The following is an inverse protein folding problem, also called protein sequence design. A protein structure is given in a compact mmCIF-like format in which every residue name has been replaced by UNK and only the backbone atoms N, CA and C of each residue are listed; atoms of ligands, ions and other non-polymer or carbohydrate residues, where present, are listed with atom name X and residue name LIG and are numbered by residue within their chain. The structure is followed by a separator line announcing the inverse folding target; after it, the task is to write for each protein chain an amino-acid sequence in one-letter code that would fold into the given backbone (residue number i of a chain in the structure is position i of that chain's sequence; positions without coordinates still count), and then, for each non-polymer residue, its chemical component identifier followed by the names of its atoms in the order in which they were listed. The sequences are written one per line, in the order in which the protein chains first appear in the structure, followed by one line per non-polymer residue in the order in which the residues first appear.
data_IF_322860204425
#
_entry.id   IF_322860204425
#
_cell.length_a   1.000
_cell.length_b   1.000
_cell.length_c   1.000
_cell.angle_alpha   90.00
_cell.angle_beta   90.00
_cell.angle_gamma   90.00
#
_symmetry.space_group_name_H-M   'P 1'
#
loop_
_entity.id
_entity.type
_entity.pdbx_description
1 polymer ?
#
# COMPACT_ATOMS: atom_id res chain seq x y z
N UNK A 1 -7.41 13.20 -24.50
CA UNK A 1 -8.39 13.63 -24.18
C UNK A 1 -9.57 12.84 -23.63
N UNK A 2 -10.26 12.87 -22.82
CA UNK A 2 -11.33 11.75 -22.47
C UNK A 2 -12.64 12.18 -22.58
N UNK A 3 -13.49 11.24 -23.30
CA UNK A 3 -15.08 11.41 -23.77
C UNK A 3 -15.82 10.68 -23.05
N UNK A 4 -17.24 11.26 -23.01
CA UNK A 4 -18.49 10.85 -22.47
C UNK A 4 -19.25 10.73 -23.76
N UNK A 5 -18.58 10.35 -24.64
CA UNK A 5 -19.38 9.97 -26.16
C UNK A 5 -19.47 8.10 -26.00
N UNK A 6 -20.68 7.66 -26.04
CA UNK A 6 -20.73 5.94 -26.64
C UNK A 6 -20.03 6.34 -27.90
N UNK A 7 -20.17 6.85 -28.90
CA UNK A 7 -19.35 6.68 -29.90
C UNK A 7 -17.88 6.05 -30.37
N UNK A 8 -17.35 7.58 -28.94
CA UNK A 8 -15.82 6.71 -28.79
C UNK A 8 -15.26 6.01 -27.66
N UNK A 9 -16.14 4.79 -27.25
CA UNK A 9 -16.70 3.24 -26.31
C UNK A 9 -15.16 2.91 -27.09
N UNK A 10 -14.92 2.67 -28.66
CA UNK A 10 -14.00 1.99 -29.49
C UNK A 10 -12.66 2.29 -29.16
N UNK A 11 -12.35 3.41 -28.77
CA UNK A 11 -11.11 3.92 -28.87
C UNK A 11 -10.03 3.76 -27.73
N UNK A 12 -9.91 2.39 -27.68
CA UNK A 12 -8.59 1.93 -26.73
C UNK A 12 -7.44 2.42 -26.03
N UNK A 13 -7.36 3.74 -27.30
CA UNK A 13 -6.84 4.00 -26.53
C UNK A 13 -6.73 5.43 -25.79
N UNK A 14 -8.25 5.36 -25.40
CA UNK A 14 -8.62 6.53 -24.67
C UNK A 14 -9.07 6.02 -23.17
N UNK A 15 -9.61 4.68 -23.21
CA UNK A 15 -10.15 3.67 -22.35
C UNK A 15 -9.09 2.72 -21.54
N UNK A 16 -7.83 2.57 -21.93
CA UNK A 16 -7.25 1.48 -21.77
C UNK A 16 -5.91 2.29 -21.29
N UNK A 17 -5.23 1.98 -20.30
CA UNK A 17 -3.66 2.77 -19.64
C UNK A 17 -2.35 2.05 -19.72
N UNK A 18 -2.96 1.00 -20.32
CA UNK A 18 -2.10 -0.39 -20.81
C UNK A 18 -1.22 0.27 -21.57
N UNK A 19 0.53 0.00 -20.99
CA UNK A 19 1.58 0.28 -21.79
C UNK A 19 1.45 0.00 -22.89
N UNK A 20 1.16 -1.41 -22.95
CA UNK A 20 1.55 -2.17 -24.21
C UNK A 20 -0.03 -1.97 -24.95
N UNK A 21 -0.53 -1.22 -25.16
CA UNK A 21 -1.46 -0.27 -25.82
C UNK A 21 -1.22 1.03 -26.05
N UNK A 22 -1.20 1.61 -25.11
CA UNK A 22 -0.53 3.31 -25.10
C UNK A 22 0.47 3.65 -26.11
N UNK A 23 1.59 2.41 -26.49
CA UNK A 23 2.72 2.65 -27.14
C UNK A 23 2.57 2.96 -28.57
N UNK A 24 1.60 2.20 -29.12
CA UNK A 24 0.35 2.40 -30.26
C UNK A 24 0.13 3.87 -30.60
N UNK A 25 -0.24 4.39 -29.54
CA UNK A 25 -1.09 5.97 -30.02
C UNK A 25 -0.11 6.61 -30.66
N UNK A 26 -0.71 7.62 -31.51
CA UNK A 26 -0.23 8.71 -32.15
C UNK A 26 0.58 9.62 -31.20
N UNK A 27 0.13 10.06 -30.00
CA UNK A 27 0.38 11.33 -29.13
C UNK A 27 1.09 10.52 -28.06
N UNK A 28 2.16 9.15 -28.08
CA UNK A 28 2.91 8.72 -27.18
C UNK A 28 3.95 9.53 -27.27
N UNK A 29 4.52 9.88 -26.10
CA UNK A 29 5.13 10.69 -25.28
C UNK A 29 6.79 9.79 -25.39
N UNK A 30 7.42 9.56 -25.98
CA UNK A 30 8.66 8.52 -25.96
C UNK A 30 9.65 8.66 -24.82
N UNK A 31 9.91 10.23 -23.91
CA UNK A 31 10.41 10.62 -23.31
C UNK A 31 10.40 10.00 -21.32
N UNK A 32 8.47 9.85 -21.50
CA UNK A 32 7.69 9.66 -20.20
C UNK A 32 7.06 8.62 -20.17
N UNK A 33 7.03 8.07 -21.42
CA UNK A 33 5.86 6.84 -21.41
C UNK A 33 4.89 7.01 -21.39
N UNK A 34 4.12 7.91 -20.75
CA UNK A 34 2.99 8.69 -20.26
C UNK A 34 2.75 8.17 -18.73
N UNK A 35 3.52 8.06 -18.17
CA UNK A 35 3.60 7.67 -16.50
C UNK A 35 4.02 8.85 -15.96
N UNK A 36 3.69 9.50 -14.59
CA UNK A 36 4.40 9.88 -13.53
C UNK A 36 4.77 8.84 -12.53
N UNK A 37 5.61 9.53 -11.40
CA UNK A 37 6.08 9.02 -10.42
C UNK A 37 4.58 9.33 -9.46
N UNK A 38 4.80 7.91 -8.47
CA UNK A 38 3.81 8.75 -7.19
C UNK A 38 3.85 10.17 -6.74
N UNK A 39 5.12 10.50 -6.59
CA UNK A 39 5.63 11.27 -5.62
C UNK A 39 4.80 12.64 -7.07
N UNK A 40 5.34 12.79 -7.72
CA UNK A 40 5.06 13.45 -8.73
C UNK A 40 3.50 14.00 -8.80
N UNK A 41 2.46 12.71 -9.11
CA UNK A 41 1.10 12.62 -8.77
C UNK A 41 0.71 13.19 -7.72
N UNK A 42 1.02 12.72 -6.45
CA UNK A 42 0.21 13.14 -5.03
C UNK A 42 0.94 14.77 -4.95
N UNK A 43 1.93 15.04 -5.55
CA UNK A 43 2.15 16.83 -5.46
C UNK A 43 1.82 17.60 -6.18
N UNK A 44 0.93 16.97 -7.96
CA UNK A 44 -0.07 17.62 -8.14
C UNK A 44 -1.46 17.72 -8.03
N UNK A 45 -1.45 16.66 -6.66
CA UNK A 45 -2.99 16.59 -6.25
C UNK A 45 -2.98 17.58 -5.23
N UNK A 46 -1.54 17.83 -4.33
CA UNK A 46 -1.79 18.68 -3.24
C UNK A 46 -1.95 20.23 -3.61
N UNK A 47 -1.27 20.32 -5.17
CA UNK A 47 -1.42 21.47 -5.69
C UNK A 47 -2.39 22.18 -6.36
N UNK A 48 -3.43 21.09 -6.44
CA UNK A 48 -4.54 21.87 -6.86
C UNK A 48 -5.85 21.37 -6.09
N UNK A 49 -6.14 20.43 -5.05
CA UNK A 49 -6.92 19.72 -4.43
C UNK A 49 -6.72 20.13 -2.83
N UNK A 50 -5.31 20.59 -2.55
CA UNK A 50 -5.02 20.16 -1.39
C UNK A 50 -4.79 19.23 -0.38
N UNK A 51 -3.63 19.49 0.91
CA UNK A 51 -3.28 18.45 1.71
C UNK A 51 -4.25 17.52 1.91
N UNK A 52 -5.19 17.77 2.37
CA UNK A 52 -6.26 17.29 3.12
C UNK A 52 -6.48 16.13 2.12
N UNK A 53 -7.08 16.51 1.17
CA UNK A 53 -7.43 15.52 -0.19
C UNK A 53 -6.63 14.44 -0.31
N UNK A 54 -5.17 14.91 -0.18
CA UNK A 54 -4.24 13.70 -0.95
C UNK A 54 -3.61 13.34 0.18
N UNK A 55 -3.74 13.51 1.29
CA UNK A 55 -3.48 12.31 2.37
C UNK A 55 -4.71 11.71 2.42
N UNK A 56 -5.97 11.87 2.19
CA UNK A 56 -7.05 10.78 2.28
C UNK A 56 -7.11 9.91 1.03
N UNK A 57 -6.73 10.33 0.18
CA UNK A 57 -6.06 9.76 -0.95
C UNK A 57 -5.46 8.44 -0.39
N UNK A 58 -4.39 8.94 -0.68
CA UNK A 58 -3.40 8.14 -0.04
C UNK A 58 -3.51 6.99 0.96
N UNK A 59 -3.88 7.72 2.24
CA UNK A 59 -4.84 6.61 2.97
C UNK A 59 -5.68 5.93 2.21
N UNK A 60 -6.92 5.86 1.72
CA UNK A 60 -7.70 5.25 0.88
C UNK A 60 -7.05 4.15 0.05
N UNK A 61 -5.81 4.56 -0.73
CA UNK A 61 -4.94 3.49 -1.64
C UNK A 61 -4.65 2.80 -0.57
N UNK A 62 -4.11 2.93 0.55
CA UNK A 62 -3.53 1.54 1.62
C UNK A 62 -4.47 0.85 2.12
N UNK A 63 -5.66 1.78 2.34
CA UNK A 63 -6.52 0.55 2.94
C UNK A 63 -7.04 -0.83 1.97
N UNK A 64 -7.18 0.19 0.56
CA UNK A 64 -7.74 -1.17 -0.60
C UNK A 64 -6.57 -2.41 -0.14
N UNK A 65 -4.97 -1.91 -0.05
CA UNK A 65 -4.56 -3.20 -0.06
C UNK A 65 -4.09 -4.11 0.92
N UNK A 66 -4.47 -3.36 2.13
CA UNK A 66 -4.21 -4.44 3.57
C UNK A 66 -5.97 -4.95 3.64
N UNK A 67 -7.28 -4.39 3.17
CA UNK A 67 -8.22 -5.02 3.11
C UNK A 67 -8.47 -6.02 1.85
N UNK A 68 -7.95 -6.03 0.65
CA UNK A 68 -8.21 -7.06 0.16
C UNK A 68 -6.95 -8.71 -0.03
N UNK A 69 -5.82 -7.67 0.88
CA UNK A 69 -5.29 -8.99 1.80
C UNK A 69 -5.63 -9.78 2.92
N UNK A 70 -6.56 -8.92 2.96
CA UNK A 70 -7.14 -9.20 5.01
C UNK A 70 -8.61 -10.69 4.33
N UNK A 71 -9.20 -10.30 2.95
CA UNK A 71 -10.39 -10.51 2.82
C UNK A 71 -9.45 -11.77 2.48
N UNK A 72 -8.59 -12.40 1.60
CA UNK A 72 -8.34 -13.33 1.41
C UNK A 72 -7.31 -14.50 1.98
N UNK A 73 -6.53 -13.96 3.20
CA UNK A 73 -5.62 -14.24 4.00
C UNK A 73 -6.33 -15.48 4.67
N UNK A 74 -7.53 -16.29 5.09
CA UNK A 74 -7.90 -17.64 5.23
C UNK A 74 -7.67 -18.87 4.60
N UNK A 75 -7.51 -18.51 3.05
CA UNK A 75 -7.29 -18.75 2.12
C UNK A 75 -5.99 -18.96 1.30
N UNK A 76 -5.16 -17.77 1.48
CA UNK A 76 -3.66 -17.74 1.32
C UNK A 76 -2.83 -18.66 2.53
N UNK A 77 -1.72 -19.63 1.40
CA UNK A 77 -1.05 -20.30 1.74
C UNK A 77 -0.45 -19.85 2.17
N UNK A 78 0.30 -19.37 3.79
CA UNK A 78 1.36 -18.55 4.51
C UNK A 78 2.19 -19.50 5.30
N UNK A 79 3.36 -19.78 4.21
CA UNK A 79 4.72 -20.58 4.57
C UNK A 79 5.39 -19.20 4.84
N UNK A 80 6.55 -19.64 6.03
CA UNK A 80 6.47 -18.36 6.28
C UNK A 80 8.39 -18.36 5.79
N UNK A 81 8.64 -19.00 4.83
CA UNK A 81 9.67 -19.01 3.91
C UNK A 81 9.15 -18.73 2.28
N UNK A 82 8.19 -18.05 2.01
CA UNK A 82 7.69 -17.77 0.84
C UNK A 82 7.23 -16.34 1.17
N UNK A 83 7.18 -15.97 -0.10
CA UNK A 83 6.69 -14.25 -0.23
C UNK A 83 6.39 -13.71 -1.22
N UNK A 84 5.51 -13.28 -1.86
CA UNK A 84 4.78 -12.79 -2.77
C UNK A 84 4.67 -11.27 -3.38
N UNK A 85 5.30 -10.66 -4.05
CA UNK A 85 4.77 -9.68 -4.61
C UNK A 85 4.01 -9.08 -5.56
N UNK A 86 2.89 -8.52 -4.95
CA UNK A 86 1.77 -7.68 -5.53
C UNK A 86 1.73 -6.51 -6.88
N UNK A 87 1.47 -6.18 -7.77
CA UNK A 87 0.53 -5.06 -8.53
C UNK A 87 -0.19 -5.04 -7.83
N UNK A 88 -0.89 -3.62 -7.71
CA UNK A 88 -2.18 -2.99 -7.65
C UNK A 88 -2.52 -2.28 -8.37
N UNK A 89 -3.58 -2.60 -9.48
CA UNK A 89 -4.08 -1.82 -10.69
C UNK A 89 -4.99 -0.75 -10.07
N UNK A 90 -5.21 0.30 -9.71
CA UNK A 90 -6.51 0.85 -8.90
C UNK A 90 -6.71 2.58 -9.78
N UNK A 91 -7.60 2.91 -9.92
CA UNK A 91 -8.12 3.91 -10.66
C UNK A 91 -8.89 4.72 -9.61
N UNK A 92 -8.13 6.41 -9.94
CA UNK A 92 -8.64 7.12 -8.99
C UNK A 92 -9.76 8.17 -9.98
N UNK A 93 -11.19 8.10 -9.13
CA UNK A 93 -11.80 9.28 -9.77
C UNK A 93 -11.76 10.48 -9.84
N UNK A 94 -12.99 11.53 -10.47
CA UNK A 94 -12.93 12.98 -10.24
C UNK A 94 -13.18 13.33 -8.93
N UNK A 95 -13.53 12.66 -8.13
CA UNK A 95 -13.78 12.62 -6.01
C UNK A 95 -12.82 12.60 -5.25
N UNK A 96 -11.71 12.13 -6.26
CA UNK A 96 -10.58 11.15 -5.53
C UNK A 96 -10.75 10.00 -4.45
N UNK A 97 -11.83 9.32 -5.00
CA UNK A 97 -12.11 8.27 -4.57
C UNK A 97 -11.10 7.20 -5.48
N UNK A 98 -10.40 6.28 -4.89
CA UNK A 98 -9.67 5.17 -5.19
C UNK A 98 -10.46 3.66 -5.35
N UNK A 99 -10.46 2.92 -6.46
CA UNK A 99 -11.60 1.85 -7.05
C UNK A 99 -10.00 0.73 -7.37
N UNK A 100 -10.41 0.00 -6.64
CA UNK A 100 -9.38 -1.48 -7.07
C UNK A 100 -9.93 -2.24 -8.61
N UNK A 101 -9.05 -1.90 -9.59
CA UNK A 101 -9.38 -2.98 -10.73
C UNK A 101 -9.06 -4.35 -10.54
N UNK A 102 -7.99 -4.43 -10.39
CA UNK A 102 -7.16 -5.38 -10.54
C UNK A 102 -5.92 -6.10 -9.25
N UNK A 103 -5.49 -7.45 -8.91
CA UNK A 103 -4.76 -8.06 -8.28
C UNK A 103 -3.64 -8.36 -9.25
N UNK A 104 -2.15 -8.02 -9.72
CA UNK A 104 -1.58 -8.80 -9.87
C UNK A 104 -0.56 -9.57 -9.09
N UNK A 105 -0.54 -11.06 -9.07
CA UNK A 105 0.66 -11.73 -8.36
C UNK A 105 1.86 -11.48 -9.29
N UNK A 106 2.45 -11.13 -11.05
CA UNK A 106 3.35 -11.60 -11.50
C UNK A 106 3.21 -9.85 -11.97
N UNK A 107 3.62 -8.91 -11.61
CA UNK A 107 3.22 -7.74 -11.80
C UNK A 107 5.19 -7.41 -12.85
N UNK A 108 4.87 -6.94 -14.03
CA UNK A 108 5.39 -6.51 -15.09
C UNK A 108 7.22 -6.23 -14.58
N UNK A 109 8.30 -6.79 -15.01
CA UNK A 109 9.47 -6.07 -14.12
C UNK A 109 10.12 -5.47 -15.77
N UNK A 110 9.24 -5.31 -17.01
CA UNK A 110 10.12 -5.43 -18.36
C UNK A 110 9.88 -4.16 -18.38
N UNK A 111 11.57 -2.99 -18.09
CA UNK A 111 11.85 -1.66 -18.05
C UNK A 111 11.62 -1.39 -20.13
N UNK A 112 10.55 -0.08 -19.53
CA UNK A 112 10.54 0.64 -21.55
C UNK A 112 10.61 1.75 -21.09
N UNK A 113 11.45 2.20 -20.03
CA UNK A 113 11.99 3.97 -20.41
C UNK A 113 13.14 3.86 -19.26
N UNK A 114 14.54 4.77 -18.73
CA UNK A 114 14.99 4.82 -17.61
C UNK A 114 14.78 4.63 -16.71
N UNK A 115 13.45 5.42 -16.64
CA UNK A 115 13.08 5.80 -15.08
C UNK A 115 12.18 4.35 -14.87
N UNK A 116 11.73 3.78 -15.56
CA UNK A 116 11.06 2.30 -15.26
C UNK A 116 12.55 1.37 -14.94
N UNK A 117 12.86 1.74 -15.30
CA UNK A 117 14.48 0.49 -15.06
C UNK A 117 14.94 0.77 -13.49
N UNK A 118 15.31 2.23 -13.10
CA UNK A 118 16.03 2.45 -12.12
C UNK A 118 14.95 2.10 -10.96
N UNK A 119 13.49 2.46 -11.27
CA UNK A 119 12.08 2.09 -10.10
C UNK A 119 12.14 0.30 -10.10
N UNK A 120 12.23 -0.23 -11.21
CA UNK A 120 12.35 -1.33 -10.95
C UNK A 120 13.09 -2.20 -10.26
N UNK A 121 14.66 -2.20 -10.22
CA UNK A 121 15.90 -2.31 -9.74
C UNK A 121 15.62 -1.51 -8.70
N UNK A 122 15.64 -0.63 -7.96
CA UNK A 122 14.75 -0.44 -6.79
C UNK A 122 14.01 -1.07 -5.97
N UNK A 123 13.03 -1.53 -6.37
CA UNK A 123 11.45 -2.60 -6.03
C UNK A 123 12.39 -3.72 -5.50
N UNK A 124 13.03 -4.33 -6.91
CA UNK A 124 13.68 -5.78 -6.73
C UNK A 124 14.83 -5.88 -5.30
N UNK A 125 15.46 -4.62 -5.41
CA UNK A 125 17.02 -4.56 -4.20
C UNK A 125 16.32 -4.47 -2.40
N UNK A 126 15.27 -3.26 -2.80
CA UNK A 126 14.54 -3.47 -1.52
C UNK A 126 13.67 -4.28 -1.09
N UNK A 127 12.94 -5.33 -2.13
CA UNK A 127 12.18 -6.58 -1.51
C UNK A 127 13.40 -7.65 -0.89
N UNK A 128 14.64 -7.79 -1.72
CA UNK A 128 15.34 -8.79 -1.37
C UNK A 128 15.81 -8.34 0.49
N UNK A 129 16.05 -6.80 0.54
CA UNK A 129 16.46 -6.70 1.92
C UNK A 129 15.26 -6.44 2.99
N UNK A 130 14.27 -6.30 2.79
CA UNK A 130 13.22 -6.41 3.59
C UNK A 130 13.06 -8.40 4.03
N UNK A 131 13.32 -9.12 2.70
CA UNK A 131 12.93 -10.69 2.82
C UNK A 131 14.64 -11.54 4.08
N UNK A 132 15.30 -10.72 3.18
CA UNK A 132 17.20 -11.14 3.58
C UNK A 132 16.66 -10.78 5.85
N UNK A 133 16.53 -9.60 5.74
CA UNK A 133 16.65 -8.73 7.24
C UNK A 133 15.23 -9.45 7.71
N UNK A 134 14.38 -10.26 7.59
CA UNK A 134 13.74 -10.98 8.22
C UNK A 134 14.00 -12.13 8.70
N UNK A 135 14.90 -12.95 8.12
CA UNK A 135 15.81 -14.27 8.51
C UNK A 135 16.85 -14.04 9.07
N UNK A 136 17.83 -13.06 9.28
CA UNK A 136 18.75 -12.42 10.43
C UNK A 136 18.08 -12.64 11.61
N UNK A 137 17.11 -11.98 11.75
CA UNK A 137 16.13 -11.56 13.10
C UNK A 137 15.56 -13.02 13.81
N UNK A 138 15.51 -13.80 12.63
CA UNK A 138 14.84 -15.05 13.39
C UNK A 138 15.94 -16.08 13.86
N UNK A 139 17.46 -16.14 13.60
CA UNK A 139 18.01 -16.72 13.74
C UNK A 139 18.90 -16.64 14.86
N UNK A 140 19.51 -15.04 15.37
CA UNK A 140 20.04 -14.63 16.10
C UNK A 140 18.75 -14.23 16.98
N UNK A 141 18.73 -14.34 18.66
CA UNK A 141 18.36 -13.48 19.61
C UNK A 141 19.26 -12.57 19.58
N UNK A 142 20.01 -11.65 19.36
CA UNK A 142 20.35 -10.74 19.53
C UNK A 142 20.53 -9.55 18.28
N UNK A 143 19.66 -8.67 18.23
CA UNK A 143 19.65 -7.29 17.90
C UNK A 143 20.11 -7.08 15.94
N UNK A 144 19.04 -7.07 15.28
CA UNK A 144 19.56 -6.52 14.07
C UNK A 144 20.06 -4.85 13.63
N UNK A 145 21.05 -4.57 14.69
CA UNK A 145 21.28 -3.71 14.19
C UNK A 145 22.72 -3.34 13.21
N UNK A 146 23.28 -4.12 12.82
CA UNK A 146 24.36 -4.19 12.14
C UNK A 146 23.96 -3.54 10.13
N UNK A 147 22.82 -4.02 10.34
CA UNK A 147 22.92 -3.92 8.45
C UNK A 147 22.08 -2.83 8.14
N UNK A 148 21.31 -1.87 8.93
CA UNK A 148 20.50 -0.99 9.01
C UNK A 148 21.08 0.54 8.72
N UNK A 149 22.75 0.45 8.68
CA UNK A 149 23.46 1.55 8.58
C UNK A 149 23.31 2.08 6.99
N UNK A 150 23.16 3.33 6.20
CA UNK A 150 23.54 3.94 5.13
C UNK A 150 24.49 3.93 4.95
N UNK A 151 25.26 3.06 3.87
CA UNK A 151 26.52 3.33 3.10
C UNK A 151 26.87 4.78 3.08
N UNK A 152 27.14 5.47 4.17
CA UNK A 152 27.69 6.85 3.95
C UNK A 152 28.96 6.90 5.29
N UNK A 153 30.25 7.13 5.08
CA UNK A 153 31.07 7.22 5.99
C UNK A 153 30.79 7.86 6.92
N UNK A 154 31.04 7.40 8.16
CA UNK A 154 31.13 8.52 9.62
C UNK A 154 31.70 8.13 10.73
N UNK A 155 32.95 8.56 11.10
CA UNK A 155 33.35 7.82 12.10
C UNK A 155 32.73 7.58 13.84
N UNK A 156 33.19 6.38 14.23
CA UNK A 156 32.65 6.34 15.55
C UNK A 156 32.31 6.63 16.61
N UNK A 157 31.67 6.63 17.25
CA UNK A 157 31.75 6.73 19.18
C UNK A 157 31.09 5.31 19.69
N UNK A 158 31.43 4.23 20.60
CA UNK A 158 31.25 3.54 22.00
C UNK A 158 29.69 3.20 21.59
N UNK A 159 29.62 1.69 22.43
CA UNK A 159 28.71 1.54 22.40
C UNK A 159 27.78 1.04 23.99
N UNK A 160 26.94 1.67 24.42
CA UNK A 160 26.47 1.01 25.28
C UNK A 160 25.11 0.24 25.06
N UNK A 161 25.52 -0.75 25.98
CA UNK A 161 24.37 -2.19 25.93
C UNK A 161 23.07 -1.98 26.62
N UNK A 162 21.97 -1.18 26.14
CA UNK A 162 20.51 -1.31 26.81
C UNK A 162 19.57 -0.22 25.95
N UNK A 163 19.61 -1.35 25.00
CA UNK A 163 18.15 -0.17 24.08
C UNK A 163 16.88 -1.23 24.60
N UNK A 164 15.66 -0.16 24.63
CA UNK A 164 14.62 -0.94 24.43
C UNK A 164 14.51 -1.39 22.82
N UNK A 165 13.49 -2.63 22.97
CA UNK A 165 13.30 -3.13 21.35
C UNK A 165 13.56 -1.67 20.51
N UNK A 166 13.81 -1.38 19.79
CA UNK A 166 13.63 0.10 19.07
C UNK A 166 12.33 -0.73 17.68
N UNK A 167 10.99 -0.30 18.24
CA UNK A 167 9.53 -0.24 16.98
C UNK A 167 10.65 -0.68 15.80
N UNK A 168 10.05 -2.01 15.17
CA UNK A 168 10.81 -2.55 13.73
C UNK A 168 10.31 -0.83 12.82
N UNK A 169 11.17 -0.95 11.97
CA UNK A 169 11.60 0.15 10.79
C UNK A 169 10.26 0.01 10.39
N UNK A 170 9.09 1.27 9.93
CA UNK A 170 8.25 1.18 9.15
C UNK A 170 8.29 1.61 7.80
N UNK A 171 9.73 1.61 7.66
CA UNK A 171 9.95 1.77 5.69
C UNK A 171 11.40 1.24 5.71
N UNK A 172 11.52 0.27 4.98
CA UNK A 172 13.14 -0.06 4.36
C UNK A 172 12.41 0.52 2.41
N UNK A 173 13.83 1.31 2.23
CA UNK A 173 13.65 1.76 1.17
C UNK A 173 12.67 2.25 0.33
N UNK A 174 11.84 1.27 -0.51
CA UNK A 174 10.61 2.09 -1.02
C UNK A 174 9.56 1.28 -0.41
N UNK A 175 9.86 0.55 0.43
CA UNK A 175 8.55 -0.43 1.28
C UNK A 175 8.45 0.73 2.07
N UNK A 176 7.05 0.88 2.71
CA UNK A 176 6.41 1.37 3.77
C UNK A 176 5.88 0.26 4.64
N UNK A 177 5.67 -0.35 5.55
CA UNK A 177 5.18 -1.09 6.70
C UNK A 177 3.41 -0.85 6.58
N UNK A 178 2.49 -1.35 6.31
CA UNK A 178 0.88 -0.82 6.42
C UNK A 178 0.00 -1.76 7.71
N UNK A 179 0.79 -3.07 7.46
CA UNK A 179 -0.16 -3.86 8.83
C UNK A 179 1.19 -4.82 9.11
N UNK A 180 0.75 -4.75 10.53
CA UNK A 180 1.57 -5.39 11.06
C UNK A 180 0.25 -6.16 11.96
N UNK A 181 -0.19 -8.00 12.01
CA UNK A 181 -1.20 -8.04 12.69
C UNK A 181 -0.35 -8.30 14.44
N UNK A 182 0.58 -8.94 14.53
CA UNK A 182 0.54 -9.06 16.32
C UNK A 182 0.84 -7.39 16.55
N UNK A 183 1.77 -6.56 16.31
CA UNK A 183 1.63 -5.46 16.66
C UNK A 183 0.33 -4.51 16.61
N UNK A 184 -0.93 -4.76 15.94
CA UNK A 184 -2.07 -4.56 15.95
C UNK A 184 -3.07 -4.95 16.85
N UNK A 185 -2.81 -6.65 16.89
CA UNK A 185 -3.64 -7.17 17.65
C UNK A 185 -3.67 -6.72 19.33
N UNK A 186 -1.46 -6.70 19.17
CA UNK A 186 -1.53 -6.08 20.91
C UNK A 186 -1.97 -4.98 21.61
N UNK A 187 -1.92 -4.10 20.16
CA UNK A 187 -2.52 -2.87 20.59
C UNK A 187 -4.29 -2.52 20.62
N UNK A 188 -4.87 -3.64 20.15
CA UNK A 188 -6.54 -3.98 20.20
C UNK A 188 -6.77 -4.51 21.37
N UNK A 189 -6.07 -5.61 21.92
CA UNK A 189 -5.95 -6.04 23.85
C UNK A 189 -5.77 -4.83 24.19
N UNK A 190 -4.60 -4.01 24.15
CA UNK A 190 -4.54 -3.24 25.29
C UNK A 190 -5.45 -2.31 25.05
N UNK A 191 -6.24 -1.78 24.39
CA UNK A 191 -7.36 -0.56 24.38
C UNK A 191 -8.41 -1.28 24.83
N UNK A 192 -8.67 -2.70 24.52
CA UNK A 192 -10.01 -2.95 24.89
C UNK A 192 -9.77 -3.24 26.48
N UNK A 193 -8.53 -3.65 26.63
CA UNK A 193 -8.17 -3.77 28.26
C UNK A 193 -8.74 -2.40 29.12
N UNK A 194 -8.31 -1.12 28.53
CA UNK A 194 -8.19 0.44 28.53
C UNK A 194 -10.23 0.58 28.58
N UNK A 195 -10.75 -0.53 28.18
CA UNK A 195 -12.63 -0.03 28.45
C UNK A 195 -12.91 0.34 26.77
N UNK A 196 -12.41 0.07 25.81
CA UNK A 196 -12.77 0.63 24.68
C UNK A 196 -13.45 -0.25 23.77
N UNK A 197 -14.28 -0.16 23.40
CA UNK A 197 -15.21 -1.48 22.35
C UNK A 197 -14.36 -2.34 21.55
N UNK A 198 -14.41 -3.21 21.59
CA UNK A 198 -13.23 -4.35 20.30
C UNK A 198 -14.31 -3.48 19.41
N UNK A 199 -15.31 -3.49 19.21
CA UNK A 199 -16.34 -3.72 17.93
C UNK A 199 -15.50 -2.12 17.63
N UNK A 200 -15.68 -0.97 18.03
CA UNK A 200 -15.91 0.16 17.53
C UNK A 200 -14.44 0.09 17.22
N UNK A 201 -12.85 -0.22 17.66
CA UNK A 201 -11.85 0.02 17.83
C UNK A 201 -11.53 -1.24 16.49
N UNK A 202 -11.70 -1.81 16.66
CA UNK A 202 -11.70 -3.13 15.23
C UNK A 202 -12.34 -2.47 14.11
N UNK A 203 -13.78 -1.85 14.34
CA UNK A 203 -14.00 -1.28 12.84
C UNK A 203 -13.20 -0.41 12.61
N UNK A 204 -12.74 1.11 14.04
CA UNK A 204 -12.10 1.74 13.32
C UNK A 204 -10.44 1.76 12.89
N UNK A 205 -10.12 -0.06 13.38
CA UNK A 205 -8.79 -0.03 12.31
C UNK A 205 -9.32 -0.90 11.10
N UNK A 206 -10.44 -0.91 10.66
CA UNK A 206 -11.24 -1.76 9.77
C UNK A 206 -11.58 -0.58 8.83
N UNK A 207 -11.29 0.59 9.65
CA UNK A 207 -11.92 1.94 8.42
C UNK A 207 -11.12 3.38 8.25
N UNK A 208 -9.85 2.90 9.15
CA UNK A 208 -8.80 3.78 9.11
C UNK A 208 -8.51 5.20 9.54
N UNK A 209 -9.91 5.03 10.63
CA UNK A 209 -10.04 6.12 11.25
C UNK A 209 -10.65 7.83 11.23
N UNK A 210 -11.71 7.34 10.15
CA UNK A 210 -12.45 8.23 9.30
C UNK A 210 -13.49 8.65 11.04
N UNK A 211 -13.49 9.09 11.43
CA UNK A 211 -14.21 9.58 12.68
C UNK A 211 -15.69 8.99 12.72
N UNK A 212 -16.12 8.15 13.84
CA UNK A 212 -17.69 7.94 13.62
C UNK A 212 -18.43 9.30 14.91
N UNK A 213 -19.25 10.03 13.69
CA UNK A 213 -20.38 10.80 14.30
C UNK A 213 -21.36 10.17 13.15
N UNK A 214 -22.11 9.05 14.05
CA UNK A 214 -23.52 9.01 13.30
C UNK A 214 -24.41 8.47 14.78
N UNK A 215 -25.79 9.70 14.84
CA UNK A 215 -26.27 9.58 16.18
C UNK A 215 -26.89 7.59 15.79
N UNK A 216 -27.17 6.96 16.96
CA UNK A 216 -28.17 6.11 17.37
C UNK A 216 -29.63 7.29 16.68
N UNK A 217 -29.38 6.46 16.10
CA UNK A 217 -31.43 6.36 15.19
C UNK A 217 -31.70 5.03 15.34
N UNK A 218 -32.63 4.06 16.29
CA UNK A 218 -33.30 3.03 16.23
C UNK A 218 -33.89 2.67 14.99
N UNK A 219 -33.76 1.98 13.89
CA UNK A 219 -34.62 1.31 13.11
C UNK A 219 -34.34 -0.55 12.88
N UNK A 220 -35.42 -1.36 13.58
CA UNK A 220 -35.33 -2.66 13.64
C UNK A 220 -35.66 -2.60 11.75
N UNK A 221 -35.49 -3.53 11.73
CA UNK A 221 -36.32 -4.13 10.43
C UNK A 221 -35.46 -5.55 9.92
N UNK A 222 -36.59 -6.45 10.55
CA UNK A 222 -35.91 -7.60 10.02
C UNK A 222 -36.46 -8.03 8.49
N UNK A 223 -35.36 -9.08 7.94
CA UNK A 223 -35.34 -9.88 7.05
C UNK A 223 -34.51 -11.14 7.23
N UNK A 224 -35.21 -12.25 6.92
CA UNK A 224 -34.20 -13.45 7.41
C UNK A 224 -33.62 -14.08 6.09
N UNK A 225 -32.31 -14.23 5.94
CA UNK A 225 -31.80 -15.08 4.76
C UNK A 225 -31.92 -16.40 5.30
N UNK A 226 -32.54 -17.10 3.77
CA UNK A 226 -32.96 -18.61 3.44
C UNK A 226 -31.38 -18.39 2.35
N UNK A 227 -30.82 -19.58 2.83
CA UNK A 227 -29.32 -20.41 2.54
C UNK A 227 -30.30 -21.12 1.52
N UNK A 228 -29.87 -21.83 0.05
CA UNK A 228 -29.31 -21.99 -1.06
C UNK A 228 -28.27 -23.10 -0.99
#
# INVERSE_FOLDING_TARGET
KYSSDPSELGNQYMHLTNVSIQKNAEDYNESHGNKWSMADMLLYIEGTRGREAVEKLRHAMKMIVVHSLRAVQGVVVNDRHCFELYGYDIIVDAALKPWLIEVNASPSLSATTDADRVLKAQVIDDTLRVVAASRDASNNGEGCADFMRPSVGAVGVGASAGGVPADPPTRIGCYELLYDEHADLAGLHRKVSRGASADAELWAMLSGGAGASRSHRHARDDVPYKRM
#
